data_IF_549077097557
#
_entry.id   IF_549077097557
#
_cell.length_a   1.000
_cell.length_b   1.000
_cell.length_c   1.000
_cell.angle_alpha   90.00
_cell.angle_beta   90.00
_cell.angle_gamma   90.00
#
_symmetry.space_group_name_H-M   'P 1'
#
loop_
_entity.id
_entity.type
_entity.pdbx_description
1 polymer ?
#
# COMPACT_ATOMS: atom_id res chain seq x y z
N UNK A 1 -25.29 -5.86 4.05
CA UNK A 1 -24.47 -5.91 2.78
C UNK A 1 -24.61 -4.17 2.08
N UNK A 2 -25.49 -3.79 2.27
CA UNK A 2 -25.13 -2.48 1.17
C UNK A 2 -24.14 -1.16 1.43
N UNK A 3 -24.16 -1.19 3.14
CA UNK A 3 -23.55 0.04 3.51
C UNK A 3 -21.77 -0.66 3.86
N UNK A 4 -21.67 -1.61 3.92
CA UNK A 4 -20.21 -2.19 3.99
C UNK A 4 -19.62 -2.45 2.93
N UNK A 5 -20.72 -2.38 1.54
CA UNK A 5 -19.63 -2.53 0.16
C UNK A 5 -19.17 -1.11 0.12
N UNK A 6 -20.10 0.16 0.52
CA UNK A 6 -19.67 1.53 0.79
C UNK A 6 -18.67 2.09 1.33
N UNK A 7 -18.15 0.99 2.52
CA UNK A 7 -17.70 1.25 3.06
C UNK A 7 -15.72 0.65 2.41
N UNK A 8 -15.82 -0.18 2.29
CA UNK A 8 -15.05 -1.11 1.32
C UNK A 8 -14.63 -0.13 -0.10
N UNK A 9 -15.40 0.46 -0.71
CA UNK A 9 -15.11 0.94 -1.68
C UNK A 9 -14.87 2.78 -1.66
N UNK A 10 -14.67 3.48 -0.08
CA UNK A 10 -14.60 4.35 0.24
C UNK A 10 -13.06 4.43 0.26
N UNK A 11 -12.72 3.01 1.25
CA UNK A 11 -11.37 2.73 1.71
C UNK A 11 -10.80 2.67 0.88
N UNK A 12 -11.08 2.09 -0.70
CA UNK A 12 -10.53 1.60 -1.50
C UNK A 12 -9.75 2.50 -2.30
N UNK A 13 -10.63 3.72 -2.54
CA UNK A 13 -10.57 4.93 -3.18
C UNK A 13 -9.41 6.07 -2.48
N UNK A 14 -9.94 5.68 -1.21
CA UNK A 14 -8.30 6.88 -0.59
C UNK A 14 -7.36 6.21 -0.18
N UNK A 15 -7.21 4.62 0.01
CA UNK A 15 -5.95 4.21 -0.22
C UNK A 15 -5.33 4.34 -1.67
N UNK A 16 -6.15 4.11 -3.08
CA UNK A 16 -5.62 4.48 -4.31
C UNK A 16 -4.91 5.92 -4.00
N UNK A 17 -5.79 6.76 -3.72
CA UNK A 17 -5.85 8.72 -4.15
C UNK A 17 -4.05 8.22 -3.02
N UNK A 18 -3.93 7.94 -1.75
CA UNK A 18 -2.31 8.13 -1.29
C UNK A 18 -1.45 7.36 -1.82
N UNK A 19 -1.94 6.15 -2.94
CA UNK A 19 -1.13 5.70 -3.45
C UNK A 19 -0.37 6.17 -4.72
N UNK A 20 -1.59 7.16 -5.48
CA UNK A 20 -0.98 8.09 -6.33
C UNK A 20 0.00 9.13 -5.85
N UNK A 21 -0.35 9.52 -5.01
CA UNK A 21 0.61 10.40 -4.15
C UNK A 21 1.90 10.41 -4.33
N UNK A 22 2.06 8.87 -3.54
CA UNK A 22 3.29 8.47 -2.90
C UNK A 22 4.33 7.77 -4.02
N UNK A 23 3.63 8.02 -5.34
CA UNK A 23 4.01 7.61 -6.80
C UNK A 23 4.60 8.82 -7.71
N UNK A 24 3.63 10.16 -7.24
CA UNK A 24 4.40 11.36 -7.65
C UNK A 24 5.08 12.57 -7.26
N UNK A 25 5.04 11.84 -6.05
CA UNK A 25 5.93 12.66 -4.85
C UNK A 25 7.27 12.18 -3.93
N UNK A 26 7.16 10.43 -3.89
CA UNK A 26 7.90 9.85 -3.12
C UNK A 26 7.64 9.75 -1.71
N UNK A 27 6.62 10.66 -0.83
CA UNK A 27 6.21 10.40 0.22
C UNK A 27 4.91 9.66 0.25
N UNK A 28 5.42 8.21 0.97
CA UNK A 28 4.49 7.24 1.16
C UNK A 28 3.30 6.84 3.07
N UNK A 29 4.26 8.29 3.42
CA UNK A 29 3.47 8.16 5.09
C UNK A 29 2.10 7.92 4.93
N UNK A 30 1.42 8.87 4.57
CA UNK A 30 -0.21 8.59 4.42
C UNK A 30 -0.70 7.41 3.78
N UNK A 31 -0.14 6.49 3.16
CA UNK A 31 -0.39 5.54 2.36
C UNK A 31 0.08 3.92 3.21
N UNK A 32 0.83 4.06 3.76
CA UNK A 32 1.79 3.59 4.64
C UNK A 32 0.68 3.06 6.34
N UNK A 33 0.23 4.65 6.69
CA UNK A 33 -0.20 4.90 8.06
C UNK A 33 -2.25 4.10 7.89
N UNK A 34 -2.38 3.58 6.42
CA UNK A 34 -3.76 3.34 6.46
C UNK A 34 -3.58 1.60 6.36
N UNK A 35 -1.86 0.62 6.34
CA UNK A 35 -2.05 -0.69 6.73
C UNK A 35 -2.55 -0.85 7.55
N UNK A 36 -2.67 -2.60 7.46
CA UNK A 36 -2.82 -3.05 9.09
C UNK A 36 -1.46 -3.52 9.15
N UNK A 37 -1.10 -3.99 10.16
CA UNK A 37 0.23 -4.55 11.11
C UNK A 37 0.65 -6.18 9.98
N UNK A 38 -0.53 -6.57 9.79
CA UNK A 38 -0.48 -7.76 9.08
C UNK A 38 -0.60 -7.35 7.39
N UNK A 39 -0.40 -6.54 6.99
CA UNK A 39 -0.52 -6.44 5.45
C UNK A 39 0.68 -6.80 4.74
N UNK A 40 -0.06 -7.81 3.49
CA UNK A 40 1.10 -8.63 2.76
C UNK A 40 0.29 -7.82 1.31
N UNK A 41 1.83 -8.29 0.54
CA UNK A 41 1.54 -7.92 -1.19
C UNK A 41 2.21 -8.69 -1.69
N UNK A 42 1.80 -8.92 -3.33
CA UNK A 42 2.88 -9.80 -3.87
C UNK A 42 3.22 -9.09 -5.14
N UNK A 43 4.82 -9.42 -5.30
CA UNK A 43 5.46 -8.57 -6.44
C UNK A 43 6.20 -9.51 -6.95
N UNK A 44 6.46 -9.54 -8.80
CA UNK A 44 6.12 -9.94 -9.52
C UNK A 44 7.85 -10.28 -10.15
N UNK A 45 8.76 -10.05 -9.48
CA UNK A 45 9.99 -9.91 -9.60
C UNK A 45 11.32 -9.37 -9.12
N UNK A 46 12.85 -9.78 -8.67
CA UNK A 46 13.65 -8.81 -7.77
C UNK A 46 13.74 -9.16 -6.19
N UNK A 47 13.87 -8.14 -5.92
CA UNK A 47 14.48 -8.75 -4.17
C UNK A 47 13.16 -8.66 -3.36
N UNK A 48 11.86 -8.19 -4.01
CA UNK A 48 10.86 -7.97 -3.37
C UNK A 48 9.96 -9.17 -4.25
N UNK A 49 10.35 -10.22 -5.34
CA UNK A 49 9.46 -11.42 -5.45
C UNK A 49 9.30 -12.43 -5.09
N UNK A 50 7.63 -12.18 -4.49
CA UNK A 50 6.98 -13.60 -3.90
C UNK A 50 5.97 -12.52 -3.30
N UNK A 51 5.17 -13.00 -1.87
CA UNK A 51 4.73 -12.68 -0.92
C UNK A 51 5.92 -11.56 0.10
N UNK A 52 5.41 -11.17 0.05
CA UNK A 52 5.82 -10.14 0.94
C UNK A 52 4.66 -9.73 2.79
N UNK A 53 5.38 -9.32 3.52
CA UNK A 53 4.87 -9.17 5.01
C UNK A 53 5.38 -8.57 5.83
N UNK A 54 4.11 -7.62 6.19
CA UNK A 54 4.62 -6.69 7.28
C UNK A 54 4.63 -5.37 7.19
N UNK A 55 3.81 -4.03 7.44
CA UNK A 55 4.09 -3.22 6.70
C UNK A 55 5.69 -2.42 6.91
N UNK A 56 6.97 -2.97 7.93
CA UNK A 56 7.97 -2.81 7.77
C UNK A 56 8.46 -3.36 6.04
N UNK A 57 8.13 -4.18 5.81
CA UNK A 57 8.50 -4.68 4.42
C UNK A 57 7.76 -4.01 3.26
N UNK A 58 6.89 -3.22 3.59
CA UNK A 58 5.93 -2.81 2.79
C UNK A 58 6.75 -1.06 2.67
N UNK A 59 6.85 -0.49 3.67
CA UNK A 59 7.86 0.64 3.77
C UNK A 59 9.28 0.40 2.98
N UNK A 60 9.76 -0.39 2.83
CA UNK A 60 11.52 -1.31 2.40
C UNK A 60 10.88 -0.94 0.83
N UNK A 61 9.94 -1.65 0.47
CA UNK A 61 9.27 -1.61 -0.98
C UNK A 61 9.13 -0.14 -1.62
N UNK A 62 8.04 0.42 -0.87
CA UNK A 62 8.09 1.72 -1.42
C UNK A 62 9.45 2.83 -1.61
N UNK A 63 9.81 3.09 -0.74
CA UNK A 63 11.20 3.65 -0.65
C UNK A 63 12.38 3.28 -1.80
N UNK A 64 12.26 1.72 -1.96
CA UNK A 64 13.07 1.29 -3.40
C UNK A 64 12.87 1.64 -4.34
N UNK A 65 10.88 1.59 -4.77
CA UNK A 65 10.70 1.57 -5.73
C UNK A 65 10.75 3.51 -6.65
N UNK A 66 10.85 4.17 -5.75
CA UNK A 66 11.12 5.71 -5.67
C UNK A 66 11.95 6.12 -5.72
N UNK A 67 13.29 5.90 -5.94
CA UNK A 67 14.55 5.78 -6.53
C UNK A 67 14.37 5.91 -8.14
#
# INVERSE_FOLDING_TARGET
MTQESENTLTVGREAFAYFQYGLETGDWKQFLDMLTEDFTFWFPMGKFHGLNVGKQRAQEFFQYVTQ
#
